data_IF_870962517330
#
_entry.id   IF_870962517330
#
_cell.length_a   1.000
_cell.length_b   1.000
_cell.length_c   1.000
_cell.angle_alpha   90.00
_cell.angle_beta   90.00
_cell.angle_gamma   90.00
#
_symmetry.space_group_name_H-M   'P 1'
#
loop_
_entity.id
_entity.type
_entity.pdbx_description
1 polymer ?
#
# COMPACT_ATOMS: atom_id res chain seq x y z
N UNK A 1 16.73 -4.35 9.63
CA UNK A 1 15.82 -4.13 8.16
C UNK A 1 14.64 -5.19 8.35
N UNK A 2 13.25 -4.46 8.63
CA UNK A 2 12.04 -5.08 8.52
C UNK A 2 11.26 -5.71 7.56
N UNK A 3 11.08 -7.21 7.17
CA UNK A 3 10.95 -7.44 6.03
C UNK A 3 9.37 -7.70 5.70
N UNK A 4 8.47 -7.72 5.32
CA UNK A 4 7.23 -8.39 5.26
C UNK A 4 7.05 -9.55 3.97
N UNK A 5 6.35 -10.48 4.58
CA UNK A 5 6.23 -11.49 3.02
C UNK A 5 5.15 -12.31 4.01
N UNK A 6 4.90 -13.17 2.46
CA UNK A 6 3.72 -14.25 2.98
C UNK A 6 4.23 -15.53 4.45
N UNK A 7 3.24 -15.82 4.99
CA UNK A 7 3.00 -16.58 6.63
C UNK A 7 3.49 -18.30 5.55
N UNK A 8 4.71 -18.96 6.44
CA UNK A 8 4.79 -19.96 6.26
C UNK A 8 3.93 -21.32 7.14
N UNK A 9 3.91 -22.05 7.38
CA UNK A 9 3.55 -22.95 8.54
C UNK A 9 3.81 -22.59 9.98
N UNK A 10 5.71 -22.38 10.05
CA UNK A 10 6.52 -22.28 10.60
C UNK A 10 6.40 -20.91 11.58
N UNK A 11 5.31 -19.74 10.90
CA UNK A 11 5.23 -18.70 11.54
C UNK A 11 4.02 -18.40 12.37
N UNK A 12 3.13 -19.48 12.33
CA UNK A 12 1.77 -20.03 13.20
C UNK A 12 1.83 -19.74 14.58
N UNK A 13 3.07 -20.40 15.31
CA UNK A 13 3.04 -19.95 16.63
C UNK A 13 3.55 -18.76 17.00
N UNK A 14 3.77 -18.29 16.15
CA UNK A 14 4.44 -16.80 16.51
C UNK A 14 3.38 -15.46 16.40
N UNK A 15 2.60 -15.95 15.14
CA UNK A 15 0.91 -15.28 14.71
C UNK A 15 0.28 -15.38 16.03
N UNK A 16 0.53 -16.38 16.88
CA UNK A 16 -1.20 -16.81 17.79
C UNK A 16 -0.48 -16.03 18.91
N UNK A 17 0.87 -16.05 19.06
CA UNK A 17 1.08 -14.84 20.55
C UNK A 17 0.92 -14.23 20.34
N UNK A 18 0.89 -13.31 19.04
CA UNK A 18 0.57 -11.49 18.67
C UNK A 18 -0.64 -11.50 19.30
N UNK A 19 -1.86 -12.71 18.72
CA UNK A 19 -2.59 -12.30 19.33
C UNK A 19 -2.90 -12.47 20.86
N UNK A 20 -2.69 -13.20 21.26
CA UNK A 20 -2.96 -13.87 23.00
C UNK A 20 -2.32 -12.46 23.51
N UNK A 21 -1.21 -11.45 22.77
CA UNK A 21 -0.86 -10.59 23.64
C UNK A 21 -1.68 -9.37 23.53
N UNK A 22 -1.93 -9.70 22.21
CA UNK A 22 -3.22 -7.81 21.71
C UNK A 22 -4.21 -8.27 22.74
N UNK A 23 -5.00 -9.35 22.77
CA UNK A 23 -5.84 -9.55 23.63
C UNK A 23 -5.91 -9.57 25.28
N UNK A 24 -4.31 -9.44 25.61
CA UNK A 24 -4.20 -9.06 27.04
C UNK A 24 -4.11 -7.57 27.14
N UNK A 25 -3.52 -7.06 26.29
CA UNK A 25 -3.43 -5.69 26.08
C UNK A 25 -5.36 -5.38 25.83
N UNK A 26 -5.80 -5.72 25.71
CA UNK A 26 -7.17 -5.34 25.52
C UNK A 26 -7.94 -5.64 27.15
N UNK A 27 -7.70 -6.68 27.78
CA UNK A 27 -7.94 -7.69 28.71
C UNK A 27 -7.68 -6.30 29.30
N UNK A 28 -6.33 -6.03 29.53
CA UNK A 28 -5.22 -4.91 30.52
C UNK A 28 -5.91 -3.34 30.48
N UNK A 29 -7.07 -3.20 29.65
CA UNK A 29 -7.29 -1.29 28.87
C UNK A 29 -6.19 -1.26 28.56
N UNK A 30 -4.76 -1.37 27.92
CA UNK A 30 -3.72 -0.74 27.37
C UNK A 30 -4.39 -0.78 25.74
N UNK A 31 -5.61 -1.59 25.51
CA UNK A 31 -5.58 -1.74 23.74
C UNK A 31 -6.78 -1.86 24.08
N UNK A 32 -8.28 -0.73 22.83
CA UNK A 32 -9.19 -0.74 22.45
C UNK A 32 -9.79 -1.36 21.51
N UNK A 33 -9.16 -2.25 21.05
CA UNK A 33 -9.18 -2.80 19.51
C UNK A 33 -10.58 -3.49 19.45
N UNK A 34 -11.80 -3.95 20.16
CA UNK A 34 -12.14 -4.54 20.15
C UNK A 34 -12.76 -6.11 19.99
N UNK A 35 -11.50 -6.77 20.02
CA UNK A 35 -11.39 -8.13 19.72
C UNK A 35 -11.05 -8.87 21.01
N UNK A 36 -11.65 -10.42 21.14
CA UNK A 36 -12.05 -11.20 22.36
C UNK A 36 -11.67 -12.22 22.09
N UNK A 37 -10.69 -12.64 23.57
CA UNK A 37 -10.69 -14.51 23.66
C UNK A 37 -10.95 -15.16 23.38
N UNK A 38 -10.95 -16.00 22.63
CA UNK A 38 -11.64 -17.44 22.17
C UNK A 38 -12.67 -16.63 20.91
N UNK A 39 -12.68 -15.88 20.89
CA UNK A 39 -13.39 -15.67 19.58
C UNK A 39 -12.70 -14.95 18.40
N UNK A 40 -11.92 -13.56 18.50
CA UNK A 40 -11.48 -13.30 17.17
C UNK A 40 -10.61 -12.44 17.86
N UNK A 41 -9.31 -12.25 16.82
CA UNK A 41 -8.72 -13.63 15.71
C UNK A 41 -7.78 -14.83 16.90
N UNK A 42 -7.96 -16.01 16.39
CA UNK A 42 -7.84 -16.93 17.16
C UNK A 42 -6.67 -17.76 15.97
N UNK A 43 -6.20 -19.17 16.64
CA UNK A 43 -4.80 -20.15 15.67
C UNK A 43 -6.39 -20.07 14.60
N UNK A 44 -7.38 -20.87 14.66
CA UNK A 44 -8.05 -21.30 13.59
C UNK A 44 -8.12 -19.93 12.03
N UNK A 45 -8.43 -18.54 12.79
CA UNK A 45 -8.11 -17.36 11.84
C UNK A 45 -7.05 -17.14 11.11
N UNK A 46 -5.77 -17.29 12.01
CA UNK A 46 -4.56 -17.80 11.02
C UNK A 46 -4.15 -18.83 10.16
N UNK A 47 -4.90 -19.62 10.55
CA UNK A 47 -4.87 -21.08 9.82
C UNK A 47 -5.36 -21.11 9.03
N UNK A 48 -6.60 -20.38 8.55
CA UNK A 48 -7.71 -20.80 7.34
C UNK A 48 -7.11 -19.09 6.27
N UNK A 49 -6.56 -18.30 6.84
CA UNK A 49 -5.79 -17.22 6.23
C UNK A 49 -4.29 -18.16 5.59
N UNK A 50 -3.50 -18.89 6.10
CA UNK A 50 -2.43 -19.35 5.60
C UNK A 50 -2.82 -20.55 4.33
N UNK A 51 -3.94 -21.16 4.73
CA UNK A 51 -4.54 -22.27 3.79
C UNK A 51 -4.82 -21.36 2.37
N UNK A 52 -5.82 -20.43 2.55
CA UNK A 52 -5.86 -19.46 1.60
C UNK A 52 -4.69 -18.89 0.86
N UNK A 53 -3.60 -18.72 1.56
CA UNK A 53 -2.62 -17.98 0.83
C UNK A 53 -2.12 -16.17 1.12
N UNK A 54 -3.36 -15.91 2.22
CA UNK A 54 -3.70 -14.33 2.54
C UNK A 54 -3.04 -13.80 3.65
N UNK A 55 -2.47 -14.77 4.30
CA UNK A 55 -1.59 -14.47 5.60
C UNK A 55 -0.12 -13.70 5.48
N UNK A 56 0.00 -12.78 6.00
CA UNK A 56 1.28 -12.02 5.80
C UNK A 56 1.82 -11.87 7.23
N UNK A 57 3.37 -11.89 7.38
CA UNK A 57 3.96 -11.68 8.56
C UNK A 57 5.20 -10.59 8.18
N UNK A 58 5.16 -9.43 9.17
CA UNK A 58 6.46 -8.75 9.51
C UNK A 58 7.49 -9.50 10.28
N UNK A 59 8.83 -9.69 9.92
CA UNK A 59 9.86 -9.98 10.20
C UNK A 59 10.80 -8.99 10.69
N UNK A 60 11.25 -8.91 11.79
CA UNK A 60 12.73 -8.25 12.08
C UNK A 60 13.17 -8.87 12.88
N UNK A 61 14.84 -8.69 12.99
CA UNK A 61 15.92 -9.53 13.69
C UNK A 61 15.84 -11.16 13.49
N UNK A 62 14.84 -11.57 13.08
CA UNK A 62 14.32 -12.64 12.86
C UNK A 62 13.65 -13.35 13.55
N UNK A 63 12.55 -12.20 14.30
CA UNK A 63 11.49 -12.72 15.21
C UNK A 63 10.02 -12.23 14.34
N UNK A 64 9.15 -12.95 13.99
CA UNK A 64 7.79 -12.10 13.81
C UNK A 64 7.35 -11.16 14.97
N UNK A 65 7.14 -9.98 14.21
CA UNK A 65 6.73 -8.81 15.26
C UNK A 65 5.92 -8.00 14.68
N UNK A 66 4.60 -8.75 13.93
CA UNK A 66 3.68 -7.89 13.24
C UNK A 66 2.68 -9.21 12.16
N UNK A 67 1.70 -9.24 11.99
CA UNK A 67 1.11 -10.01 11.09
C UNK A 67 -0.35 -9.17 10.44
N UNK A 68 -0.96 -9.58 9.30
CA UNK A 68 -1.95 -9.02 8.32
C UNK A 68 -2.77 -10.14 7.60
N UNK A 69 -3.86 -9.99 7.46
CA UNK A 69 -4.55 -10.55 6.26
C UNK A 69 -4.77 -9.90 5.04
N UNK A 70 -4.34 -10.39 4.31
CA UNK A 70 -4.48 -9.52 2.88
C UNK A 70 -5.38 -10.23 1.79
N UNK A 71 -6.58 -9.63 1.41
CA UNK A 71 -7.31 -10.45 0.78
C UNK A 71 -8.34 -9.69 -0.46
N UNK A 72 -9.13 -10.63 -1.49
CA UNK A 72 -10.17 -9.52 -1.81
C UNK A 72 -11.78 -9.79 -1.38
N UNK A 73 -11.61 -10.39 -0.52
CA UNK A 73 -12.55 -10.68 0.52
C UNK A 73 -13.14 -9.56 1.54
N UNK A 74 -13.98 -9.30 0.80
CA UNK A 74 -14.76 -7.99 1.91
C UNK A 74 -15.89 -9.07 2.92
N UNK A 75 -16.06 -8.91 3.81
CA UNK A 75 -16.69 -8.91 4.66
C UNK A 75 -18.27 -8.75 4.67
N UNK A 76 -18.92 -9.20 4.96
CA UNK A 76 -20.85 -9.14 4.79
C UNK A 76 -21.47 -7.88 5.64
N UNK A 77 -20.57 -7.48 6.73
CA UNK A 77 -20.72 -6.04 7.07
C UNK A 77 -20.64 -5.02 5.93
N UNK A 78 -19.88 -5.42 5.27
CA UNK A 78 -19.59 -4.50 4.13
C UNK A 78 -20.03 -4.17 2.78
N UNK A 79 -21.57 -5.00 3.07
CA UNK A 79 -22.73 -5.12 2.04
C UNK A 79 -23.59 -3.48 2.52
N UNK A 80 -23.70 -2.82 1.44
CA UNK A 80 -24.95 -1.97 1.65
C UNK A 80 -24.40 -0.62 2.34
N UNK A 81 -22.91 -0.73 2.94
CA UNK A 81 -22.18 0.74 3.13
C UNK A 81 -21.88 1.64 1.28
N UNK A 82 -21.96 3.03 1.86
CA UNK A 82 -21.88 3.65 1.49
C UNK A 82 -20.93 4.28 1.24
N UNK A 83 -19.78 3.27 0.22
CA UNK A 83 -18.38 3.53 -0.26
C UNK A 83 -18.42 5.08 -0.92
N UNK A 84 -17.13 5.28 -1.15
CA UNK A 84 -17.53 6.61 -1.64
C UNK A 84 -16.89 6.52 -3.19
N UNK A 85 -16.53 5.30 -3.88
CA UNK A 85 -16.19 4.91 -4.91
C UNK A 85 -17.26 3.35 -5.22
N UNK A 86 -17.58 3.51 -6.45
CA UNK A 86 -18.08 2.46 -6.55
C UNK A 86 -17.34 1.60 -7.48
N UNK A 87 -16.99 0.70 -7.23
CA UNK A 87 -15.55 -0.50 -7.64
C UNK A 87 -15.97 -1.88 -7.67
N UNK A 88 -15.74 -3.04 -8.78
CA UNK A 88 -15.76 -4.24 -8.54
C UNK A 88 -15.12 -4.85 -7.76
N UNK A 89 -15.43 -5.89 -7.11
CA UNK A 89 -14.71 -6.49 -6.20
C UNK A 89 -13.21 -6.94 -6.35
N UNK A 90 -12.80 -7.38 -7.35
CA UNK A 90 -11.56 -7.48 -7.87
C UNK A 90 -10.65 -6.59 -8.18
N UNK A 91 -10.60 -5.31 -7.88
CA UNK A 91 -10.17 -3.78 -7.72
C UNK A 91 -10.37 -3.49 -6.58
N UNK A 92 -11.15 -4.16 -5.69
CA UNK A 92 -10.57 -3.69 -4.03
C UNK A 92 -10.00 -4.93 -3.42
N UNK A 93 -8.64 -4.21 -2.63
CA UNK A 93 -7.72 -5.10 -1.62
C UNK A 93 -8.54 -4.94 -0.45
N UNK A 94 -8.76 -5.90 0.60
CA UNK A 94 -8.66 -5.60 1.88
C UNK A 94 -7.71 -5.74 2.61
N UNK A 95 -6.92 -5.29 3.63
CA UNK A 95 -6.55 -5.36 4.97
C UNK A 95 -7.61 -5.39 6.25
N UNK A 96 -7.56 -7.07 6.86
CA UNK A 96 -8.01 -7.63 7.86
C UNK A 96 -6.63 -7.81 8.76
N UNK A 97 -7.11 -7.76 10.03
CA UNK A 97 -6.07 -8.42 11.29
C UNK A 97 -5.08 -7.99 11.35
N UNK A 98 -4.84 -6.44 10.78
CA UNK A 98 -3.67 -6.20 11.07
C UNK A 98 -3.32 -5.37 12.87
N UNK A 99 -2.05 -6.58 13.04
CA UNK A 99 -1.83 -6.19 14.39
C UNK A 99 -0.26 -6.27 14.78
N UNK A 100 0.33 -5.16 14.92
CA UNK A 100 1.72 -5.32 15.69
C UNK A 100 2.19 -5.68 17.24
N UNK A 101 2.88 -6.82 17.27
CA UNK A 101 3.12 -6.89 18.83
C UNK A 101 3.43 -6.13 19.58
N UNK A 102 2.16 -6.08 20.56
CA UNK A 102 2.39 -5.12 21.59
C UNK A 102 3.95 -4.53 22.37
N UNK A 103 4.54 -5.74 22.07
CA UNK A 103 5.99 -6.24 23.16
C UNK A 103 7.35 -5.41 22.34
N UNK A 104 6.85 -5.04 20.89
CA UNK A 104 7.52 -4.94 19.69
C UNK A 104 8.13 -3.65 20.38
N UNK A 105 9.47 -3.16 20.36
CA UNK A 105 9.98 -1.84 20.54
C UNK A 105 10.23 -1.26 19.84
N UNK A 106 10.02 -1.37 18.88
CA UNK A 106 10.63 -0.59 17.19
C UNK A 106 9.13 0.20 16.60
N UNK A 107 9.43 1.58 16.42
CA UNK A 107 8.75 2.73 15.65
C UNK A 107 8.27 2.48 14.42
N UNK A 108 7.24 2.37 14.12
CA UNK A 108 6.75 2.70 12.13
C UNK A 108 6.60 1.44 11.97
N UNK A 109 6.24 -0.02 12.14
CA UNK A 109 6.10 -1.62 12.10
C UNK A 109 5.02 -0.79 11.14
N UNK A 110 3.85 -0.64 12.23
CA UNK A 110 2.50 -0.54 11.14
C UNK A 110 2.35 0.34 10.18
N UNK A 111 3.05 1.32 9.49
CA UNK A 111 3.21 2.27 8.90
C UNK A 111 3.95 1.42 7.80
N UNK A 112 5.18 0.72 8.18
CA UNK A 112 5.52 -0.12 7.04
C UNK A 112 4.72 -1.15 6.26
N UNK A 113 3.98 -1.83 7.48
CA UNK A 113 2.89 -2.85 7.00
C UNK A 113 1.75 -1.91 6.16
N UNK A 114 1.49 -1.16 6.48
CA UNK A 114 0.34 0.11 5.36
C UNK A 114 1.09 -0.09 4.14
N UNK A 115 2.17 0.59 4.15
CA UNK A 115 2.69 1.01 2.76
C UNK A 115 3.22 -0.44 2.21
N UNK A 116 3.62 -1.45 2.48
CA UNK A 116 3.67 -2.84 1.92
C UNK A 116 1.77 -3.21 1.57
N UNK A 117 0.80 -3.30 2.14
CA UNK A 117 -0.52 -3.04 2.04
C UNK A 117 -0.83 -2.79 0.70
N UNK A 118 -0.26 -1.04 0.73
CA UNK A 118 -1.21 0.17 -0.54
C UNK A 118 0.02 -0.75 -1.86
N UNK A 119 1.25 -1.09 -1.63
CA UNK A 119 2.15 -1.78 -2.48
C UNK A 119 1.24 -2.85 -3.57
N UNK A 120 1.00 -3.78 -2.67
CA UNK A 120 0.18 -5.23 -2.75
C UNK A 120 -0.71 -4.97 -3.64
N UNK A 121 -1.93 -3.64 -3.52
CA UNK A 121 -2.74 -3.70 -3.94
C UNK A 121 -2.49 -3.69 -5.26
N UNK A 122 -1.92 -2.92 -5.56
CA UNK A 122 -1.47 -1.88 -6.35
C UNK A 122 -0.82 -3.17 -7.58
N UNK A 123 -0.18 -4.02 -7.28
CA UNK A 123 0.82 -4.97 -7.68
C UNK A 123 -0.77 -6.32 -8.37
N UNK A 124 -1.62 -6.12 -7.34
CA UNK A 124 -2.67 -7.15 -7.58
C UNK A 124 -3.94 -6.13 -8.66
N UNK A 125 -3.54 -5.20 -9.03
CA UNK A 125 -4.76 -4.62 -10.36
C UNK A 125 -5.71 -3.44 -8.83
N UNK A 126 -5.44 -3.77 -7.71
CA UNK A 126 -6.53 -3.17 -6.92
C UNK A 126 -5.93 -1.47 -6.90
N UNK A 127 -7.04 -1.04 -7.25
CA UNK A 127 -7.00 0.61 -6.63
C UNK A 127 -7.34 0.91 -5.32
N UNK A 128 -9.06 0.20 -5.20
CA UNK A 128 -9.69 0.52 -3.92
C UNK A 128 -9.03 0.34 -2.87
N UNK A 129 -8.61 0.54 -1.50
CA UNK A 129 -8.59 -0.07 -0.33
C UNK A 129 -9.90 -0.22 0.47
N UNK A 130 -10.05 -1.21 1.38
CA UNK A 130 -10.82 -1.33 2.32
C UNK A 130 -10.42 -2.04 3.28
N UNK A 131 -10.97 -0.93 4.77
CA UNK A 131 -10.38 -1.43 6.06
C UNK A 131 -11.73 -0.93 6.72
N UNK A 132 -11.35 -1.74 7.72
CA UNK A 132 -12.35 -1.70 9.33
C UNK A 132 -11.95 -1.79 10.41
N UNK A 133 -12.69 -1.26 11.47
CA UNK A 133 -12.38 -1.34 12.65
C UNK A 133 -13.06 -0.87 13.74
N UNK A 134 -13.03 -1.23 14.92
CA UNK A 134 -13.88 -0.92 15.93
C UNK A 134 -14.20 0.36 16.21
N UNK A 135 -15.11 0.85 16.46
CA UNK A 135 -15.49 2.73 16.32
C UNK A 135 -14.95 2.83 17.90
N UNK A 136 -14.50 2.22 18.79
CA UNK A 136 -13.51 2.05 20.46
C UNK A 136 -12.27 2.40 20.06
N UNK A 137 -11.57 1.91 18.92
CA UNK A 137 -10.20 2.06 18.30
C UNK A 137 -9.72 2.99 17.97
N UNK A 138 -9.92 4.29 18.67
CA UNK A 138 -9.05 5.91 18.33
C UNK A 138 -7.89 5.71 17.76
N UNK A 139 -6.86 4.79 18.60
CA UNK A 139 -6.02 4.28 17.86
C UNK A 139 -5.83 4.00 15.93
N UNK A 140 -6.47 3.13 16.28
CA UNK A 140 -6.43 2.46 14.28
C UNK A 140 -7.21 3.63 13.60
N UNK A 141 -8.29 4.56 13.89
CA UNK A 141 -8.80 5.30 13.57
C UNK A 141 -8.12 6.74 13.21
N UNK A 142 -7.03 7.23 14.21
CA UNK A 142 -6.47 7.94 13.68
C UNK A 142 -4.98 7.45 13.04
N UNK A 143 -4.35 6.42 12.95
CA UNK A 143 -3.36 5.73 12.08
C UNK A 143 -3.52 5.77 10.90
N UNK A 144 -5.40 5.36 10.29
CA UNK A 144 -5.50 5.74 8.85
C UNK A 144 -5.76 6.46 8.54
N UNK A 145 -6.16 7.83 9.31
CA UNK A 145 -6.45 8.82 8.79
C UNK A 145 -4.99 9.70 8.49
N UNK A 146 -3.99 9.22 9.46
CA UNK A 146 -2.85 9.81 9.20
C UNK A 146 -2.13 9.25 7.92
N UNK A 147 -2.78 8.04 7.37
CA UNK A 147 -2.14 7.54 6.17
C UNK A 147 -3.20 8.13 4.84
N UNK A 148 -4.58 8.54 5.14
CA UNK A 148 -5.30 9.04 4.34
C UNK A 148 -6.35 8.16 3.69
N UNK A 149 -6.58 7.38 4.79
CA UNK A 149 -7.97 6.54 4.62
C UNK A 149 -8.85 7.55 5.23
N UNK A 150 -10.23 7.38 4.82
CA UNK A 150 -11.41 8.60 5.31
C UNK A 150 -12.78 7.44 5.42
N UNK A 151 -12.78 7.78 7.00
CA UNK A 151 -13.98 7.25 7.67
C UNK A 151 -14.98 7.50 6.60
N UNK A 152 -16.07 6.29 5.81
CA UNK A 152 -17.21 6.82 5.12
C UNK A 152 -18.42 6.28 5.42
N UNK A 153 -18.29 5.67 7.04
CA UNK A 153 -19.34 5.49 7.76
C UNK A 153 -19.52 4.35 9.10
N UNK A 154 -19.99 4.01 9.62
CA UNK A 154 -20.27 3.18 10.77
C UNK A 154 -21.87 2.46 10.75
N UNK A 155 -21.18 0.90 10.56
CA UNK A 155 -22.48 -0.03 10.69
C UNK A 155 -22.25 -0.97 11.75
N UNK A 156 -23.35 -0.80 12.50
CA UNK A 156 -23.96 -2.12 13.34
C UNK A 156 -23.58 -3.51 13.09
N UNK A 157 -22.86 -4.20 13.49
CA UNK A 157 -23.09 -5.43 13.33
C UNK A 157 -22.92 -6.81 14.22
N UNK A 158 -22.61 -8.16 13.69
CA UNK A 158 -21.56 -9.26 14.42
C UNK A 158 -21.04 -9.11 13.39
N UNK A 159 -19.62 -8.22 14.41
CA UNK A 159 -18.35 -9.28 13.71
C UNK A 159 -17.63 -10.39 14.32
N UNK A 160 -17.51 -11.51 13.28
CA UNK A 160 -16.62 -12.74 13.70
C UNK A 160 -17.39 -13.35 14.99
N UNK A 161 -18.25 -13.25 15.01
CA UNK A 161 -19.27 -13.78 16.75
C UNK A 161 -19.35 -12.77 17.67
N UNK A 162 -18.57 -11.26 17.49
CA UNK A 162 -18.67 -10.33 18.70
C UNK A 162 -19.83 -9.76 18.40
N UNK A 163 -21.11 -9.48 19.12
CA UNK A 163 -22.14 -8.73 19.24
C UNK A 163 -22.36 -7.76 19.65
N UNK A 164 -23.00 -6.73 18.84
CA UNK A 164 -23.20 -4.86 19.09
C UNK A 164 -21.42 -4.43 18.46
N UNK A 165 -21.02 -4.84 17.74
CA UNK A 165 -19.97 -3.90 17.18
C UNK A 165 -20.51 -2.59 16.15
N UNK A 166 -20.04 -1.54 16.70
CA UNK A 166 -19.53 -0.24 15.93
C UNK A 166 -18.83 -0.13 14.49
N UNK A 167 -19.21 -1.15 13.48
CA UNK A 167 -18.09 -1.49 12.94
C UNK A 167 -17.39 -0.02 11.86
N UNK A 168 -16.60 1.16 12.17
CA UNK A 168 -15.79 1.81 11.63
C UNK A 168 -15.81 1.62 9.86
N UNK A 169 -16.05 1.87 8.64
CA UNK A 169 -15.57 1.29 7.33
C UNK A 169 -14.71 2.78 6.93
N UNK A 170 -13.38 2.56 6.46
CA UNK A 170 -12.81 3.25 5.75
C UNK A 170 -12.12 2.88 4.82
N UNK A 171 -12.00 3.93 3.69
CA UNK A 171 -11.70 3.89 2.02
C UNK A 171 -10.28 4.51 2.08
N UNK A 172 -9.91 4.16 1.35
CA UNK A 172 -8.47 5.50 0.46
C UNK A 172 -8.81 4.45 -1.23
N UNK A 173 -8.79 5.44 -1.98
CA UNK A 173 -8.16 5.34 -3.24
C UNK A 173 -6.78 5.37 -4.02
N UNK A 174 -5.83 4.56 -4.11
CA UNK A 174 -4.25 4.99 -4.88
C UNK A 174 -4.72 5.58 -5.95
N UNK A 175 -3.47 5.89 -6.06
CA UNK A 175 -3.17 6.82 -7.65
C UNK A 175 -3.46 5.48 -8.75
N UNK A 176 -3.28 6.21 -10.19
CA UNK A 176 -3.50 5.38 -11.22
C UNK A 176 -2.27 5.27 -11.36
N UNK A 177 -1.69 4.61 -10.68
CA UNK A 177 -0.31 3.90 -11.08
C UNK A 177 -0.08 2.93 -11.87
N UNK A 178 0.76 2.55 -12.69
CA UNK A 178 1.18 1.28 -13.59
C UNK A 178 1.92 1.12 -13.94
N UNK A 179 2.73 0.25 -14.29
CA UNK A 179 4.29 -0.14 -15.45
C UNK A 179 3.66 0.11 -16.57
N UNK A 180 4.60 0.57 -17.89
CA UNK A 180 4.42 0.74 -19.15
C UNK A 180 4.76 -0.49 -19.96
N UNK A 181 4.74 -0.61 -20.95
CA UNK A 181 6.10 -1.11 -22.13
C UNK A 181 6.35 -0.17 -22.99
N UNK A 182 7.80 -1.11 -24.02
CA UNK A 182 8.44 -0.02 -24.28
C UNK A 182 8.00 0.98 -25.67
N UNK A 183 7.12 0.49 -26.13
CA UNK A 183 5.77 1.45 -27.21
C UNK A 183 5.10 2.39 -26.89
N UNK A 184 5.16 1.98 -25.46
CA UNK A 184 4.16 3.68 -24.68
C UNK A 184 5.29 4.69 -24.35
N UNK A 185 6.46 4.34 -24.22
CA UNK A 185 7.88 5.46 -23.70
C UNK A 185 7.41 6.74 -24.14
N UNK A 186 7.17 6.95 -26.03
CA UNK A 186 6.95 8.36 -26.76
C UNK A 186 5.67 9.04 -25.53
N UNK A 187 4.78 8.34 -25.05
CA UNK A 187 3.70 9.10 -24.50
C UNK A 187 4.28 9.70 -23.18
N UNK A 188 5.46 9.38 -22.41
CA UNK A 188 6.40 10.10 -21.91
C UNK A 188 6.59 11.78 -22.05
N UNK A 189 6.58 11.94 -23.50
CA UNK A 189 7.31 13.39 -23.51
C UNK A 189 6.57 14.57 -23.31
N UNK A 190 5.53 14.63 -22.99
CA UNK A 190 4.67 16.13 -21.95
C UNK A 190 5.62 15.92 -20.56
N UNK A 191 5.90 14.86 -19.70
CA UNK A 191 6.70 15.04 -18.48
C UNK A 191 8.19 15.50 -18.77
N UNK A 192 8.72 14.51 -20.15
CA UNK A 192 10.26 14.84 -20.02
C UNK A 192 10.60 16.59 -20.26
N UNK A 193 9.55 17.06 -21.32
CA UNK A 193 9.58 18.76 -21.67
C UNK A 193 9.07 19.21 -20.06
N UNK A 194 8.11 18.91 -19.45
CA UNK A 194 8.14 19.39 -18.33
C UNK A 194 9.37 19.65 -17.15
N UNK A 195 9.96 18.32 -17.22
CA UNK A 195 11.05 18.41 -16.38
C UNK A 195 12.26 19.52 -17.15
N UNK A 196 12.33 19.38 -18.32
CA UNK A 196 13.47 20.16 -19.08
C UNK A 196 13.29 21.14 -18.67
N UNK A 197 12.06 21.95 -18.65
CA UNK A 197 11.58 23.70 -18.41
C UNK A 197 11.87 23.92 -17.17
N UNK A 198 11.41 22.90 -16.08
CA UNK A 198 11.93 23.13 -14.54
C UNK A 198 13.58 23.46 -14.66
N UNK A 199 14.02 22.42 -15.11
CA UNK A 199 15.69 22.58 -14.60
C UNK A 199 16.64 23.24 -15.37
N UNK A 200 15.83 23.50 -16.64
CA UNK A 200 16.58 24.67 -17.38
C UNK A 200 16.29 26.46 -16.92
N UNK A 201 15.39 26.14 -16.12
CA UNK A 201 14.81 27.41 -15.36
C UNK A 201 15.46 27.53 -13.90
N UNK A 202 15.56 26.28 -13.06
CA UNK A 202 15.79 26.84 -11.93
C UNK A 202 17.56 26.07 -11.54
N UNK A 203 17.99 24.76 -12.64
CA UNK A 203 19.28 24.71 -12.01
C UNK A 203 20.25 25.31 -12.43
N UNK A 204 21.68 25.74 -11.46
CA UNK A 204 22.88 25.93 -12.05
C UNK A 204 24.00 25.72 -12.92
N UNK A 205 23.31 24.35 -12.51
CA UNK A 205 24.88 23.44 -13.34
C UNK A 205 24.05 23.11 -14.44
N UNK A 206 22.47 22.76 -15.43
CA UNK A 206 21.57 22.87 -16.24
C UNK A 206 21.34 23.74 -16.96
N UNK A 207 21.60 24.74 -16.62
CA UNK A 207 20.63 26.32 -17.06
C UNK A 207 21.09 26.38 -18.94
N UNK A 208 20.01 25.85 -19.92
CA UNK A 208 19.51 25.56 -20.78
C UNK A 208 20.20 24.48 -21.85
N UNK A 209 20.47 23.43 -21.04
CA UNK A 209 21.07 22.46 -21.85
C UNK A 209 20.86 20.93 -21.33
N UNK A 210 19.58 20.91 -20.28
CA UNK A 210 18.94 19.43 -19.88
C UNK A 210 17.79 19.59 -20.91
N UNK A 211 17.56 18.39 -21.13
CA UNK A 211 18.37 17.05 -21.03
C UNK A 211 19.44 17.11 -22.21
N UNK A 212 20.66 16.78 -22.60
CA UNK A 212 21.35 17.00 -22.83
C UNK A 212 21.86 16.57 -24.52
N UNK A 213 20.36 15.77 -24.75
CA UNK A 213 19.77 14.99 -25.98
C UNK A 213 18.27 15.69 -26.29
N UNK A 214 18.23 15.33 -27.63
CA UNK A 214 17.00 15.58 -28.01
C UNK A 214 15.92 14.70 -27.36
N UNK A 215 14.88 15.75 -27.44
CA UNK A 215 13.36 14.61 -26.30
C UNK A 215 13.20 12.88 -27.18
N UNK A 216 13.23 13.23 -28.57
CA UNK A 216 12.87 11.63 -29.22
C UNK A 216 14.16 10.58 -28.79
N UNK A 217 15.31 11.52 -29.10
CA UNK A 217 16.34 10.08 -28.36
C UNK A 217 16.07 9.91 -26.96
N UNK A 218 15.82 11.00 -25.88
CA UNK A 218 15.89 10.42 -24.58
C UNK A 218 14.70 9.46 -24.77
N UNK A 219 13.36 9.61 -25.41
CA UNK A 219 12.43 8.44 -24.96
C UNK A 219 12.41 7.55 -26.17
N UNK A 220 13.47 7.08 -26.94
CA UNK A 220 14.08 6.21 -27.45
C UNK A 220 14.86 5.44 -26.78
N UNK A 221 15.77 5.79 -26.05
CA UNK A 221 16.86 5.03 -24.87
C UNK A 221 15.95 4.52 -23.66
N UNK A 222 14.56 5.19 -22.89
CA UNK A 222 14.08 4.91 -22.16
C UNK A 222 12.70 3.77 -22.85
N UNK A 223 12.62 3.39 -23.83
CA UNK A 223 12.12 1.88 -24.79
C UNK A 223 13.38 0.66 -24.76
N UNK A 224 14.64 1.41 -25.31
CA UNK A 224 15.45 0.51 -25.12
C UNK A 224 15.85 -0.33 -24.02
N UNK A 225 15.77 0.76 -23.19
CA UNK A 225 16.41 0.27 -21.53
C UNK A 225 15.02 -0.96 -21.06
N UNK A 226 13.57 -0.49 -21.47
CA UNK A 226 12.87 -1.61 -21.00
C UNK A 226 12.40 -2.33 -21.87
N UNK A 227 13.07 -2.81 -23.11
CA UNK A 227 12.85 -3.96 -24.01
C UNK A 227 14.05 -4.86 -23.83
N UNK A 228 15.61 -3.85 -22.56
CA UNK A 228 16.70 -4.73 -22.56
C UNK A 228 16.25 -5.40 -21.44
N UNK A 229 15.30 -4.76 -20.61
CA UNK A 229 14.90 -5.17 -18.98
C UNK A 229 16.26 -4.26 -17.88
N UNK A 230 16.87 -3.53 -18.53
CA UNK A 230 17.49 -2.89 -17.39
C UNK A 230 16.82 -1.46 -17.01
N UNK A 231 16.06 -1.48 -17.33
CA UNK A 231 15.14 -0.55 -15.95
C UNK A 231 13.45 -0.74 -16.07
N UNK A 232 13.00 -0.08 -15.28
CA UNK A 232 11.17 -0.17 -14.90
C UNK A 232 11.00 1.06 -14.87
N UNK A 233 9.69 1.79 -16.12
CA UNK A 233 9.54 2.58 -16.03
C UNK A 233 7.38 2.84 -15.55
N UNK A 234 7.10 3.52 -14.59
CA UNK A 234 6.18 3.51 -13.80
C UNK A 234 5.25 5.00 -13.77
N UNK A 235 3.98 5.05 -14.42
CA UNK A 235 3.55 6.47 -14.83
C UNK A 235 2.76 6.33 -14.15
N UNK A 236 1.86 7.54 -13.65
CA UNK A 236 0.34 7.80 -13.33
C UNK A 236 -0.28 8.72 -13.94
N UNK A 237 -1.66 8.11 -14.63
CA UNK A 237 -2.26 7.99 -15.18
C UNK A 237 -3.69 8.61 -15.75
N UNK A 238 -4.08 9.79 -15.51
CA UNK A 238 -5.22 10.44 -15.42
C UNK A 238 -6.20 10.33 -16.40
N UNK A 239 -7.12 10.52 -16.22
CA UNK A 239 -8.18 10.72 -18.20
C UNK A 239 -7.30 12.01 -19.18
N UNK A 240 -6.87 12.38 -18.21
CA UNK A 240 -5.57 13.47 -19.67
C UNK A 240 -4.59 13.05 -20.00
N UNK A 241 -4.40 11.73 -19.18
CA UNK A 241 -3.09 11.08 -20.13
C UNK A 241 -2.35 10.66 -18.78
N UNK A 242 -1.29 10.73 -19.60
CA UNK A 242 -0.06 10.19 -18.59
C UNK A 242 0.72 11.78 -17.56
N UNK A 243 0.59 11.52 -16.31
CA UNK A 243 0.83 12.75 -15.60
C UNK A 243 1.68 13.19 -14.40
N UNK A 244 2.66 11.84 -14.77
CA UNK A 244 3.65 11.80 -14.01
C UNK A 244 4.77 10.80 -14.52
N UNK A 245 5.64 10.09 -13.85
CA UNK A 245 6.08 8.76 -13.95
C UNK A 245 8.01 9.02 -13.17
N UNK A 246 7.89 7.80 -12.55
CA UNK A 246 9.39 7.36 -12.82
C UNK A 246 9.83 6.21 -13.46
N UNK A 247 11.55 6.80 -13.60
CA UNK A 247 12.67 5.61 -14.28
C UNK A 247 13.37 4.91 -12.62
N UNK A 248 13.40 4.23 -12.89
CA UNK A 248 14.63 2.73 -12.21
C UNK A 248 15.20 2.17 -12.83
N UNK A 249 16.10 2.25 -13.17
CA UNK A 249 17.50 1.64 -13.90
C UNK A 249 18.21 0.46 -12.53
N UNK A 250 17.97 -0.52 -13.46
CA UNK A 250 18.03 -2.17 -12.62
C UNK A 250 19.82 -2.49 -12.56
N UNK A 251 20.16 -2.79 -11.19
CA UNK A 251 21.23 -3.71 -11.35
C UNK A 251 21.28 -4.61 -11.13
N UNK A 252 21.94 -5.69 -11.91
CA UNK A 252 21.78 -7.40 -11.79
C UNK A 252 22.05 -7.66 -10.62
N UNK A 253 22.16 -7.66 -9.51
CA UNK A 253 22.46 -7.71 -8.06
C UNK A 253 20.59 -7.52 -7.48
N UNK A 254 19.83 -7.00 -8.19
CA UNK A 254 18.14 -7.50 -7.45
C UNK A 254 18.35 -5.55 -6.81
N UNK A 255 19.42 -4.75 -6.81
CA UNK A 255 19.71 -3.43 -6.37
C UNK A 255 18.96 -2.17 -7.61
N UNK A 256 18.70 -1.44 -7.35
CA UNK A 256 18.37 -0.47 -8.94
C UNK A 256 18.29 1.12 -8.28
N UNK A 257 18.96 2.07 -9.64
CA UNK A 257 18.63 3.74 -8.87
C UNK A 257 17.33 4.45 -9.83
N UNK A 258 16.85 5.72 -8.47
CA UNK A 258 15.94 5.92 -9.30
C UNK A 258 16.51 7.12 -10.24
N UNK A 259 16.26 7.40 -11.36
CA UNK A 259 17.07 7.87 -12.55
C UNK A 259 15.92 9.38 -13.00
N UNK A 260 14.83 8.94 -13.25
CA UNK A 260 13.57 10.06 -13.48
C UNK A 260 12.56 9.59 -12.28
N UNK A 261 12.37 11.23 -11.70
CA UNK A 261 10.82 11.46 -10.89
C UNK A 261 10.29 12.46 -11.35
N UNK A 262 9.12 12.82 -12.75
CA UNK A 262 8.45 13.76 -12.44
C UNK A 262 6.90 13.73 -12.31
N UNK A 263 6.34 14.84 -11.90
CA UNK A 263 5.09 14.82 -12.00
C UNK A 263 4.67 16.10 -12.67
N UNK A 264 3.91 16.35 -13.34
CA UNK A 264 3.04 17.56 -14.32
C UNK A 264 3.31 18.94 -13.23
N UNK A 265 3.49 20.07 -13.58
CA UNK A 265 2.99 21.75 -12.68
C UNK A 265 1.91 21.20 -12.10
N UNK A 266 0.54 21.57 -12.84
CA UNK A 266 -0.31 20.84 -12.65
C UNK A 266 -1.24 20.21 -11.49
N UNK A 267 -0.17 18.94 -11.73
CA UNK A 267 -0.75 17.56 -11.11
C UNK A 267 0.36 17.49 -9.68
N UNK A 268 1.13 18.23 -9.41
CA UNK A 268 1.92 18.53 -7.87
C UNK A 268 0.67 18.89 -6.95
N UNK A 269 1.07 18.20 -5.53
CA UNK A 269 0.97 18.74 -4.54
C UNK A 269 -0.28 17.29 -3.83
N UNK A 270 -0.25 16.46 -5.07
CA UNK A 270 -1.69 15.16 -5.51
C UNK A 270 -0.99 14.44 -4.36
N UNK A 271 0.15 14.10 -3.69
CA UNK A 271 1.37 13.46 -3.52
C UNK A 271 1.62 12.22 -4.34
N UNK A 272 1.46 12.25 -5.92
CA UNK A 272 1.98 11.57 -6.89
C UNK A 272 3.16 11.43 -6.94
N UNK A 273 4.05 12.45 -6.61
CA UNK A 273 5.47 12.26 -6.26
C UNK A 273 5.95 11.14 -5.25
N UNK A 274 5.24 10.79 -4.30
CA UNK A 274 5.60 10.72 -3.14
C UNK A 274 4.86 8.46 -3.45
N UNK A 275 3.95 8.38 -4.09
CA UNK A 275 3.45 7.37 -4.48
C UNK A 275 4.17 6.42 -5.74
#
# INVERSE_FOLDING_TARGET
>A
MSTIRKAACADLDAVCRIYDQIHTAEERGEAAIGWQRGVYPERETAEAALARGDLFVQEQNGEIVGTAILNQTQVDSYAGANWRYDAPDSEVMVLHTLVIDPEAKSRGLGRAFAAFYEGYALAHGCRYLRIDTNARNARARRFYQKLGYAEIGVVPCMFNGIAGVQLVLLEKRLPPLRQITADEAPRLRACVQALSEHHNRVSVNFKGSYPSRPYDKTLSLFAQALEENVSRIAVIEEDSGIVGFCKVDLHGDGTGKLDYLVVLPQCRGRKYGKA
#
